data_IF_792958398378
#
_entry.id   IF_792958398378
#
_cell.length_a   1.000
_cell.length_b   1.000
_cell.length_c   1.000
_cell.angle_alpha   90.00
_cell.angle_beta   90.00
_cell.angle_gamma   90.00
#
_symmetry.space_group_name_H-M   'P 1'
#
loop_
_entity.id
_entity.type
_entity.pdbx_description
1 polymer ?
#
# COMPACT_ATOMS: atom_id res chain seq x y z
N UNK A 1 2.53 -20.47 -19.41
CA UNK A 1 2.20 -18.88 -19.07
C UNK A 1 0.88 -18.49 -20.26
N UNK A 2 0.30 -17.14 -19.30
CA UNK A 2 -1.13 -16.90 -20.01
C UNK A 2 -0.41 -15.39 -19.68
N UNK A 3 -0.79 -14.63 -21.24
CA UNK A 3 -0.89 -13.54 -21.31
C UNK A 3 -2.30 -12.78 -20.87
N UNK A 4 -2.71 -12.56 -19.74
CA UNK A 4 -4.31 -11.19 -19.85
C UNK A 4 -3.57 -9.79 -19.57
N UNK A 5 -4.27 -8.86 -20.33
CA UNK A 5 -4.73 -7.79 -19.93
C UNK A 5 -5.06 -7.28 -18.43
N UNK A 6 -4.18 -6.09 -17.70
CA UNK A 6 -4.62 -6.03 -16.64
C UNK A 6 -4.35 -4.54 -16.10
N UNK A 7 -4.88 -3.43 -15.44
CA UNK A 7 -5.01 -2.71 -15.15
C UNK A 7 -3.95 -2.65 -13.86
N UNK A 8 -2.89 -1.68 -13.84
CA UNK A 8 -2.15 -2.03 -12.46
C UNK A 8 -2.28 -0.29 -11.84
N UNK A 9 -2.38 -0.26 -10.45
CA UNK A 9 -2.36 0.99 -9.62
C UNK A 9 -1.10 0.85 -8.66
N UNK A 10 -0.32 2.08 -8.65
CA UNK A 10 0.70 2.18 -7.96
C UNK A 10 0.23 3.41 -6.98
N UNK A 11 0.60 3.11 -5.77
CA UNK A 11 0.58 3.90 -4.40
C UNK A 11 1.02 4.04 -3.95
N UNK A 12 1.82 5.31 -2.90
CA UNK A 12 2.60 5.38 -1.98
C UNK A 12 2.22 6.17 -1.18
N UNK A 13 2.43 6.12 0.23
CA UNK A 13 2.33 7.09 1.45
C UNK A 13 3.63 8.08 1.56
N UNK A 14 2.90 9.59 0.90
CA UNK A 14 4.06 10.19 0.90
C UNK A 14 4.18 11.14 2.10
N UNK A 15 5.22 11.24 2.46
CA UNK A 15 5.73 11.82 3.85
C UNK A 15 5.99 10.29 4.97
N UNK A 16 6.29 9.29 4.33
CA UNK A 16 6.64 8.39 5.48
C UNK A 16 7.68 8.20 5.57
N UNK A 17 9.04 8.43 4.94
CA UNK A 17 10.40 8.89 5.52
C UNK A 17 9.93 9.50 6.68
N UNK A 18 9.75 10.47 6.19
CA UNK A 18 10.08 11.83 7.17
C UNK A 18 9.18 11.50 8.46
N UNK A 19 7.94 10.72 8.57
CA UNK A 19 7.40 10.39 9.54
C UNK A 19 8.54 8.95 10.17
N UNK A 20 9.34 8.59 9.69
CA UNK A 20 9.63 7.04 10.07
C UNK A 20 10.84 8.13 10.88
N UNK A 21 11.56 9.47 10.55
CA UNK A 21 12.40 10.15 11.13
C UNK A 21 12.20 10.42 12.31
N UNK A 22 10.93 10.40 12.59
CA UNK A 22 10.21 11.04 13.65
C UNK A 22 9.60 10.49 14.72
N UNK A 23 8.82 8.91 14.17
CA UNK A 23 8.57 8.27 15.09
C UNK A 23 9.30 6.78 15.31
N UNK A 24 8.72 6.20 16.31
CA UNK A 24 10.01 5.15 16.78
C UNK A 24 9.10 3.80 15.73
N UNK A 25 9.45 2.76 15.62
CA UNK A 25 9.17 1.83 14.49
C UNK A 25 7.73 1.28 14.52
N UNK A 26 7.36 0.84 16.02
CA UNK A 26 6.23 0.34 16.21
C UNK A 26 5.05 1.62 15.73
N UNK A 27 5.36 2.92 16.33
CA UNK A 27 4.41 3.94 16.21
C UNK A 27 4.28 3.67 14.25
N UNK A 28 5.59 4.22 13.42
CA UNK A 28 5.31 3.90 12.49
C UNK A 28 4.48 2.87 11.35
N UNK A 29 4.56 1.44 12.43
CA UNK A 29 4.30 0.54 11.89
C UNK A 29 2.66 0.34 11.38
N UNK A 30 2.07 0.86 12.90
CA UNK A 30 0.82 1.31 13.45
C UNK A 30 -0.19 2.05 12.13
N UNK A 31 0.53 3.60 12.14
CA UNK A 31 0.07 4.24 11.13
C UNK A 31 0.37 3.36 9.53
N UNK A 32 1.33 2.91 9.48
CA UNK A 32 0.90 2.49 7.98
C UNK A 32 0.07 1.28 7.46
N UNK A 33 -0.17 0.25 8.53
CA UNK A 33 -0.63 -0.65 8.90
C UNK A 33 -2.11 -0.20 8.39
N UNK A 34 -2.62 1.19 9.09
CA UNK A 34 -3.62 1.59 9.25
C UNK A 34 -3.87 2.32 8.01
N UNK A 35 -3.49 3.17 7.14
CA UNK A 35 -3.47 3.12 5.98
C UNK A 35 -3.48 2.21 5.01
N UNK A 36 -2.46 1.12 4.81
CA UNK A 36 -2.69 0.07 4.00
C UNK A 36 -3.94 -1.12 4.07
N UNK A 37 -4.50 -1.07 5.21
CA UNK A 37 -5.96 -1.55 5.68
C UNK A 37 -7.00 -0.59 4.77
N UNK A 38 -6.52 0.83 4.83
CA UNK A 38 -7.92 1.95 4.40
C UNK A 38 -7.77 1.41 2.92
N UNK A 39 -6.74 1.81 2.19
CA UNK A 39 -6.33 1.45 0.66
C UNK A 39 -6.29 0.51 0.06
N UNK A 40 -6.83 -0.39 0.77
CA UNK A 40 -6.85 -2.29 0.38
C UNK A 40 -8.58 -2.30 0.53
N UNK A 41 -9.58 -1.78 1.26
CA UNK A 41 -10.53 -2.39 1.57
C UNK A 41 -11.13 -1.14 0.13
N UNK A 42 -10.90 0.14 -0.14
CA UNK A 42 -10.78 0.78 -1.17
C UNK A 42 -10.76 -0.48 -2.44
N UNK A 43 -9.50 -0.82 -2.58
CA UNK A 43 -9.13 -1.36 -4.08
C UNK A 43 -10.31 -2.58 -4.45
N UNK A 44 -10.96 -3.29 -2.62
CA UNK A 44 -11.60 -4.71 -2.81
C UNK A 44 -13.10 -3.88 -3.28
N UNK A 45 -13.33 -2.81 -2.37
CA UNK A 45 -15.01 -2.28 -2.55
C UNK A 45 -14.73 -1.85 -4.32
N UNK A 46 -13.80 -1.56 -5.40
CA UNK A 46 -13.93 -1.49 -6.65
C UNK A 46 -13.69 -2.66 -7.69
N UNK A 47 -13.55 -3.97 -6.68
CA UNK A 47 -12.95 -5.31 -6.95
C UNK A 47 -11.64 -5.47 -8.04
N UNK A 48 -11.16 -4.50 -7.24
CA UNK A 48 -9.68 -5.07 -7.38
C UNK A 48 -8.85 -6.23 -6.75
N UNK A 49 -7.79 -6.15 -6.60
CA UNK A 49 -6.52 -7.08 -5.97
C UNK A 49 -5.74 -6.60 -5.71
N UNK A 50 -4.95 -7.04 -4.25
CA UNK A 50 -3.57 -6.42 -3.07
C UNK A 50 -2.89 -7.62 -3.79
N UNK A 51 -1.88 -7.02 -4.53
CA UNK A 51 -0.88 -8.40 -4.79
C UNK A 51 0.29 -8.26 -4.12
N UNK A 52 0.94 -7.34 -4.02
CA UNK A 52 1.76 -7.03 -2.79
C UNK A 52 2.82 -5.77 -2.12
N UNK A 53 2.81 -6.04 -1.03
CA UNK A 53 3.36 -4.65 -0.55
C UNK A 53 4.86 -4.47 -0.60
N UNK A 54 5.76 -3.68 -0.68
CA UNK A 54 7.24 -3.59 -1.11
C UNK A 54 7.72 -2.48 -0.05
N UNK A 55 7.75 -2.56 0.80
CA UNK A 55 8.53 -0.93 1.51
C UNK A 55 7.56 0.12 1.69
N UNK A 56 7.92 0.96 1.01
CA UNK A 56 7.58 2.12 0.95
C UNK A 56 6.34 2.35 0.21
N UNK A 57 6.92 2.03 -1.00
CA UNK A 57 5.75 2.17 -2.70
C UNK A 57 5.08 0.44 -2.41
N UNK A 58 3.43 0.71 -3.14
CA UNK A 58 3.05 -0.19 -3.16
C UNK A 58 2.43 -0.90 -4.57
N UNK A 59 1.81 -2.22 -4.98
CA UNK A 59 1.33 -2.70 -6.30
C UNK A 59 0.14 -3.13 -5.87
N UNK A 60 -0.86 -2.10 -5.97
CA UNK A 60 -2.31 -2.61 -5.79
C UNK A 60 -2.71 -3.44 -7.45
N UNK A 61 -2.91 -4.34 -7.57
CA UNK A 61 -3.36 -4.89 -9.03
C UNK A 61 -5.05 -4.91 -9.40
#
# INVERSE_FOLDING_TARGET
MERKLVTILFAAAIGSTSLGDRLDPERLRAVLDAYFATMAAAVQAWGGTVEKFIGTRKLLA
#
